data_IF_124333839711
#
_entry.id   IF_124333839711
#
_cell.length_a   1.000
_cell.length_b   1.000
_cell.length_c   1.000
_cell.angle_alpha   90.00
_cell.angle_beta   90.00
_cell.angle_gamma   90.00
#
_symmetry.space_group_name_H-M   'P 1'
#
loop_
_entity.id
_entity.type
_entity.pdbx_description
1 polymer ?
#
# COMPACT_ATOMS: atom_id res chain seq x y z
N UNK A 1 24.44 -1.23 -9.42
CA UNK A 1 23.43 -1.50 -8.60
C UNK A 1 23.53 -1.38 -7.00
N UNK A 2 22.68 0.04 -6.84
CA UNK A 2 23.01 0.54 -5.19
C UNK A 2 22.38 -0.53 -4.45
N UNK A 3 22.81 -0.49 -3.01
CA UNK A 3 22.51 -0.99 -2.39
C UNK A 3 22.06 -0.53 -0.59
N UNK A 4 20.98 -0.76 0.01
CA UNK A 4 20.53 0.13 1.53
C UNK A 4 20.13 -1.09 2.40
N UNK A 5 20.40 -1.15 3.42
CA UNK A 5 19.87 -1.89 4.07
C UNK A 5 19.06 -0.96 5.69
N UNK A 6 18.01 -1.27 5.49
CA UNK A 6 16.81 -0.51 6.23
C UNK A 6 16.09 -1.77 7.51
N UNK A 7 16.19 -1.10 8.80
CA UNK A 7 15.92 -1.91 9.89
C UNK A 7 14.77 -1.78 10.52
N UNK A 8 14.09 -2.05 10.37
CA UNK A 8 12.56 -1.89 11.06
C UNK A 8 12.15 -3.21 11.80
N UNK A 9 10.76 -2.43 12.35
CA UNK A 9 10.35 -4.19 13.13
C UNK A 9 9.98 -5.17 12.98
N UNK A 10 10.16 -6.18 13.46
CA UNK A 10 10.50 -7.43 13.39
C UNK A 10 8.90 -8.31 13.62
N UNK A 11 8.19 -8.18 12.20
CA UNK A 11 7.18 -9.01 12.02
C UNK A 11 6.84 -10.54 11.12
N UNK A 12 6.18 -10.94 11.22
CA UNK A 12 5.88 -12.15 9.99
C UNK A 12 5.78 -12.15 8.80
N UNK A 13 4.33 -10.70 8.34
CA UNK A 13 3.79 -10.87 6.98
C UNK A 13 4.22 -9.33 6.23
N UNK A 14 4.09 -8.57 7.27
CA UNK A 14 4.54 -7.14 6.45
C UNK A 14 3.70 -6.40 5.55
N UNK A 15 2.05 -7.56 5.62
CA UNK A 15 0.85 -7.12 4.64
C UNK A 15 -0.06 -6.29 5.14
N UNK A 16 0.10 -5.85 6.94
CA UNK A 16 -0.90 -5.03 7.59
C UNK A 16 -1.42 -5.89 8.96
N UNK A 17 -1.05 -7.48 8.99
CA UNK A 17 -1.86 -8.17 9.83
C UNK A 17 -0.87 -8.18 11.23
N UNK A 18 -1.07 -7.38 12.17
CA UNK A 18 -0.42 -7.37 13.28
C UNK A 18 -0.97 -8.68 14.38
N UNK A 19 -2.11 -9.64 14.46
CA UNK A 19 -2.73 -10.31 14.92
C UNK A 19 -1.84 -11.42 15.28
N UNK A 20 -1.58 -11.93 16.73
CA UNK A 20 -0.59 -12.94 17.01
C UNK A 20 1.14 -13.05 16.54
N UNK A 21 1.48 -11.66 16.64
CA UNK A 21 2.62 -11.20 16.17
C UNK A 21 3.38 -10.83 17.61
N UNK A 22 4.77 -11.54 17.79
CA UNK A 22 5.24 -11.57 18.93
C UNK A 22 5.74 -10.03 18.94
N UNK A 23 5.47 -8.92 20.57
CA UNK A 23 5.47 -7.73 20.71
C UNK A 23 6.74 -7.75 20.61
N UNK A 24 7.56 -6.61 19.77
CA UNK A 24 9.13 -6.53 20.06
C UNK A 24 9.33 -5.89 21.30
N UNK A 25 10.59 -6.94 21.70
CA UNK A 25 11.21 -6.93 23.17
C UNK A 25 12.23 -5.60 22.95
N UNK A 26 12.04 -4.87 21.92
CA UNK A 26 13.20 -3.39 21.71
C UNK A 26 12.57 -2.46 20.95
N UNK A 27 11.15 -2.51 20.98
CA UNK A 27 11.14 -1.42 20.29
C UNK A 27 10.91 -0.40 21.28
N UNK A 28 11.25 0.83 21.31
CA UNK A 28 10.58 2.03 22.85
C UNK A 28 9.73 1.68 22.81
N UNK A 29 9.31 2.68 24.27
CA UNK A 29 7.79 2.61 24.86
C UNK A 29 6.32 2.54 23.82
N UNK A 30 6.61 3.44 22.62
CA UNK A 30 5.78 3.41 21.47
C UNK A 30 4.63 2.38 20.84
N UNK A 31 5.33 1.17 20.96
CA UNK A 31 4.04 -0.12 20.75
C UNK A 31 3.06 -0.23 21.54
N UNK A 32 3.01 0.74 22.41
CA UNK A 32 1.97 0.50 23.39
C UNK A 32 0.77 1.96 23.47
N UNK A 33 1.40 2.58 22.53
CA UNK A 33 1.06 4.14 22.39
C UNK A 33 0.54 4.88 21.12
N UNK A 34 0.96 4.33 20.15
CA UNK A 34 0.80 4.90 18.82
C UNK A 34 0.48 3.89 17.68
N UNK A 35 -0.77 4.13 17.37
CA UNK A 35 -1.83 2.95 16.53
C UNK A 35 -1.45 2.96 14.69
N UNK A 36 -0.21 3.42 14.40
CA UNK A 36 0.46 3.25 13.11
C UNK A 36 1.50 3.44 12.88
N UNK A 37 2.51 1.81 12.35
CA UNK A 37 3.69 1.49 11.73
C UNK A 37 3.48 1.56 10.24
N UNK A 38 3.66 2.33 9.14
CA UNK A 38 3.95 2.52 8.04
C UNK A 38 4.73 1.18 7.84
N UNK A 39 5.22 0.93 8.21
CA UNK A 39 6.32 -0.53 8.11
C UNK A 39 5.80 -2.04 7.92
N UNK A 40 4.86 -2.21 8.96
CA UNK A 40 3.66 -3.13 8.83
C UNK A 40 3.24 -3.69 7.33
N UNK A 41 3.25 -2.36 6.18
CA UNK A 41 2.76 -2.98 5.24
C UNK A 41 3.39 -2.70 3.85
N UNK A 42 5.01 -2.80 4.22
CA UNK A 42 6.15 -2.86 3.55
C UNK A 42 6.28 -4.41 2.39
N UNK A 43 5.72 -5.38 2.40
CA UNK A 43 5.56 -6.42 1.35
C UNK A 43 4.18 -6.57 1.24
N UNK A 44 2.98 -5.67 1.45
CA UNK A 44 1.83 -5.46 0.62
C UNK A 44 1.84 -4.85 -0.51
N UNK A 45 1.19 -5.97 -1.73
CA UNK A 45 0.92 -5.66 -3.00
C UNK A 45 -0.40 -5.03 -2.94
N UNK A 46 0.01 -3.54 -3.71
CA UNK A 46 -1.29 -2.95 -3.71
C UNK A 46 -0.67 -2.73 -5.31
N UNK A 47 -2.30 -2.99 -5.84
CA UNK A 47 -1.64 -2.92 -7.32
C UNK A 47 -0.86 -3.07 -8.25
N UNK A 48 -0.21 -4.94 -8.21
CA UNK A 48 1.46 -4.96 -8.27
C UNK A 48 2.35 -4.29 -8.07
N UNK A 49 2.27 -3.34 -7.21
CA UNK A 49 3.36 -2.63 -6.12
C UNK A 49 3.23 -2.89 -4.91
N UNK A 50 4.75 -2.94 -4.54
CA UNK A 50 5.26 -2.97 -2.95
C UNK A 50 5.69 -1.43 -2.85
N UNK A 51 5.10 -0.93 -1.83
CA UNK A 51 6.13 0.45 -0.94
C UNK A 51 6.44 0.34 0.55
N UNK A 52 7.94 0.66 0.69
CA UNK A 52 8.63 0.64 1.61
C UNK A 52 9.16 1.48 2.45
N UNK A 53 8.78 1.54 4.30
CA UNK A 53 8.84 2.96 5.02
C UNK A 53 9.82 2.31 5.90
N UNK A 54 10.72 3.07 6.32
CA UNK A 54 11.72 2.97 7.65
C UNK A 54 11.50 3.71 8.21
N UNK A 55 11.16 3.89 9.31
CA UNK A 55 11.95 5.45 10.22
C UNK A 55 12.81 5.48 10.18
N UNK A 56 13.21 6.64 9.68
CA UNK A 56 14.60 7.68 9.93
C UNK A 56 14.58 8.41 10.56
N UNK A 57 15.73 9.64 10.84
CA UNK A 57 15.66 11.38 11.59
C UNK A 57 15.88 11.85 10.32
N UNK A 58 15.02 12.61 10.32
CA UNK A 58 15.07 13.83 9.19
C UNK A 58 13.92 13.49 8.15
N UNK A 59 13.78 14.23 7.16
CA UNK A 59 12.55 14.31 6.34
C UNK A 59 13.38 14.54 4.67
N UNK A 60 14.53 13.70 4.43
CA UNK A 60 15.10 13.64 3.48
C UNK A 60 15.93 12.17 3.28
N UNK A 61 16.37 11.18 2.29
CA UNK A 61 17.09 10.62 2.21
C UNK A 61 18.07 11.42 1.37
N UNK A 62 19.49 11.47 1.80
CA UNK A 62 20.46 11.70 1.22
C UNK A 62 21.33 11.04 -0.24
N UNK A 63 20.36 10.81 -1.32
CA UNK A 63 20.65 9.25 -2.24
C UNK A 63 22.23 9.45 -2.90
N UNK A 64 22.56 11.11 -2.59
CA UNK A 64 24.19 11.29 -3.27
C UNK A 64 24.64 10.46 -2.54
N UNK A 65 24.57 9.39 -1.65
CA UNK A 65 25.27 8.88 -0.63
C UNK A 65 25.42 7.24 -1.43
N UNK A 66 24.83 6.99 -2.61
CA UNK A 66 25.22 6.26 -3.54
C UNK A 66 26.37 6.68 -4.48
N UNK A 67 26.02 7.43 -5.03
CA UNK A 67 26.44 8.63 -6.15
C UNK A 67 26.18 10.25 -6.28
N UNK A 68 27.35 10.52 -6.74
CA UNK A 68 27.23 11.96 -5.96
C UNK A 68 26.20 12.61 -7.15
N UNK A 69 26.10 12.39 -8.38
CA UNK A 69 25.71 12.58 -9.66
C UNK A 69 24.08 12.83 -9.04
N UNK A 70 23.44 12.35 -8.38
CA UNK A 70 21.91 12.32 -7.75
C UNK A 70 21.80 13.53 -6.37
N UNK A 71 23.26 13.91 -6.51
CA UNK A 71 22.72 15.93 -6.00
C UNK A 71 21.68 16.73 -5.89
N UNK A 72 21.04 16.34 -7.07
CA UNK A 72 20.47 17.15 -7.41
C UNK A 72 19.14 16.89 -8.20
N UNK A 73 18.97 14.75 -7.79
CA UNK A 73 17.55 14.77 -8.14
C UNK A 73 16.91 14.11 -7.06
N UNK A 74 15.34 13.91 -7.17
CA UNK A 74 14.33 13.93 -6.26
C UNK A 74 14.54 12.56 -6.10
N UNK A 75 14.94 11.21 -6.62
CA UNK A 75 14.72 9.62 -6.80
C UNK A 75 16.22 9.30 -7.62
N UNK A 76 16.22 7.54 -7.27
CA UNK A 76 17.21 7.10 -8.01
C UNK A 76 16.33 5.77 -8.11
N UNK A 77 16.72 5.05 -8.73
CA UNK A 77 16.63 3.77 -9.79
C UNK A 77 17.66 2.22 -9.48
N UNK A 78 16.79 1.52 -9.54
CA UNK A 78 18.12 0.58 -9.38
C UNK A 78 18.59 0.31 -8.06
N UNK A 79 17.49 0.23 -7.51
CA UNK A 79 18.74 0.41 -5.32
C UNK A 79 17.58 -1.43 -4.95
N UNK A 80 18.60 -2.15 -4.72
CA UNK A 80 18.68 -3.37 -3.63
C UNK A 80 18.26 -2.75 -1.88
N UNK A 81 16.77 -2.90 -1.96
CA UNK A 81 16.71 -2.15 -0.90
C UNK A 81 16.75 -3.51 -0.02
N UNK A 82 17.60 -3.69 1.39
CA UNK A 82 17.59 -4.86 2.29
C UNK A 82 16.84 -4.47 3.55
N UNK A 83 16.03 -5.29 3.57
CA UNK A 83 15.13 -5.23 4.82
C UNK A 83 15.29 -6.40 6.12
N UNK A 84 15.78 -5.49 7.36
CA UNK A 84 16.45 -5.84 8.25
C UNK A 84 15.27 -5.86 9.35
N UNK A 85 15.43 -6.53 10.57
CA UNK A 85 14.71 -6.34 11.66
C UNK A 85 15.67 -7.46 12.86
N UNK A 86 15.59 -6.72 13.83
CA UNK A 86 16.23 -7.26 14.98
C UNK A 86 15.23 -8.83 15.86
N UNK A 87 15.59 -9.78 15.46
CA UNK A 87 15.42 -11.30 16.02
C UNK A 87 15.26 -11.51 17.38
N UNK A 88 14.23 -11.89 17.72
CA UNK A 88 14.51 -11.87 19.53
C UNK A 88 15.62 -12.47 19.96
N UNK A 89 16.24 -13.86 19.23
CA UNK A 89 17.30 -14.63 19.81
C UNK A 89 18.51 -14.31 18.77
N UNK A 90 18.47 -14.00 17.70
CA UNK A 90 19.92 -13.66 16.50
C UNK A 90 20.40 -12.95 16.19
N UNK A 91 19.96 -11.46 16.90
CA UNK A 91 20.34 -9.78 16.53
C UNK A 91 19.90 -9.46 15.73
N UNK A 92 20.37 -8.57 15.00
CA UNK A 92 19.09 -8.07 13.62
C UNK A 92 19.91 -9.09 12.42
N UNK A 93 19.13 -9.54 11.60
CA UNK A 93 18.52 -10.79 10.60
C UNK A 93 18.07 -9.82 9.50
N UNK A 94 18.32 -10.53 8.45
CA UNK A 94 17.81 -10.13 6.50
C UNK A 94 16.14 -11.14 6.97
N UNK A 95 15.26 -9.85 6.73
CA UNK A 95 13.45 -10.49 6.40
C UNK A 95 13.79 -10.29 5.39
N UNK A 96 13.65 -9.39 4.03
CA UNK A 96 13.36 -9.64 2.63
C UNK A 96 13.90 -8.39 2.32
N UNK A 97 13.60 -8.36 1.05
CA UNK A 97 14.80 -7.30 -0.28
C UNK A 97 13.35 -7.11 -0.84
N UNK A 98 13.99 -5.49 -1.60
CA UNK A 98 13.19 -5.33 -3.25
C UNK A 98 14.31 -5.20 -3.89
N UNK A 99 14.25 -6.09 -5.04
CA UNK A 99 15.05 -5.86 -5.96
C UNK A 99 14.51 -4.78 -7.27
N UNK A 100 15.54 -4.05 -8.22
CA UNK A 100 14.82 -2.93 -9.21
C UNK A 100 14.34 -1.85 -8.30
N UNK A 101 14.30 -1.06 -7.10
CA UNK A 101 13.88 -0.27 -6.45
C UNK A 101 13.94 0.96 -7.04
N UNK A 102 12.80 2.12 -6.50
CA UNK A 102 13.35 3.28 -6.83
C UNK A 102 13.34 3.84 -5.44
N UNK A 103 14.00 4.67 -5.07
CA UNK A 103 14.68 5.26 -4.02
C UNK A 103 13.75 6.85 -4.10
N UNK A 104 13.35 7.66 -3.17
CA UNK A 104 12.93 9.02 -3.25
C UNK A 104 14.26 9.51 -2.09
N UNK A 105 14.10 10.59 -2.63
CA UNK A 105 14.98 11.47 -1.66
C UNK A 105 13.95 11.71 -0.42
N UNK A 106 12.90 12.40 -1.03
CA UNK A 106 11.87 13.34 0.24
C UNK A 106 10.48 12.01 0.07
N UNK A 107 9.85 11.78 1.39
CA UNK A 107 8.79 10.96 1.67
C UNK A 107 7.77 11.18 0.90
N UNK A 108 7.49 10.44 0.03
CA UNK A 108 6.05 10.08 -0.99
C UNK A 108 5.14 10.08 -0.03
N UNK A 109 3.75 10.83 -0.06
CA UNK A 109 2.19 9.87 -0.06
C UNK A 109 2.06 9.10 -0.58
N UNK A 110 1.59 7.96 -0.30
CA UNK A 110 0.21 7.39 -1.10
C UNK A 110 -0.80 7.93 -1.20
N UNK A 111 -1.76 8.08 -2.41
CA UNK A 111 -2.64 8.70 -2.52
C UNK A 111 -4.08 8.00 -1.69
N UNK A 112 -3.82 8.16 -0.37
CA UNK A 112 -5.50 7.96 -0.04
C UNK A 112 -5.48 9.07 0.78
N UNK A 113 -7.09 9.42 0.73
CA UNK A 113 -6.56 10.99 1.02
C UNK A 113 -7.25 11.14 2.16
N UNK A 114 -6.78 12.21 2.67
CA UNK A 114 -7.37 12.43 4.27
C UNK A 114 -8.95 12.70 4.49
N UNK A 115 -9.51 12.83 3.58
CA UNK A 115 -11.04 12.46 4.04
C UNK A 115 -11.54 10.65 3.89
N UNK A 116 -11.01 9.93 4.07
CA UNK A 116 -11.44 8.51 3.30
C UNK A 116 -10.14 7.87 4.65
N UNK A 117 -9.00 8.36 5.17
CA UNK A 117 -8.56 7.85 6.39
C UNK A 117 -7.31 7.27 6.86
N UNK A 118 -6.50 7.12 5.45
CA UNK A 118 -5.29 6.45 5.80
C UNK A 118 -4.57 7.46 5.27
N UNK A 119 -3.46 7.94 5.91
CA UNK A 119 -2.54 8.65 5.20
C UNK A 119 -1.03 7.91 5.10
N UNK A 120 -0.76 6.98 4.07
CA UNK A 120 0.68 6.35 3.91
C UNK A 120 1.47 7.07 3.52
N UNK A 121 2.76 6.44 3.63
CA UNK A 121 3.82 7.43 3.30
C UNK A 121 5.04 6.01 2.85
N UNK A 122 6.11 6.65 2.08
CA UNK A 122 6.41 5.67 1.26
C UNK A 122 7.87 6.10 1.14
N UNK A 123 9.41 5.44 1.07
CA UNK A 123 10.53 6.13 0.42
C UNK A 123 11.13 5.12 -0.79
N UNK A 124 10.39 3.90 -0.52
CA UNK A 124 10.62 3.16 -1.52
C UNK A 124 9.78 2.48 -2.97
N UNK A 125 9.50 2.46 -3.70
CA UNK A 125 8.59 1.38 -4.46
C UNK A 125 9.82 0.55 -5.79
N UNK A 126 8.83 -0.78 -5.58
CA UNK A 126 8.95 -1.68 -7.01
C UNK A 126 7.87 -2.34 -6.75
N UNK A 127 7.84 -3.23 -8.06
CA UNK A 127 7.00 -4.15 -8.56
C UNK A 127 7.00 -5.06 -7.34
N UNK A 128 5.58 -5.86 -7.24
CA UNK A 128 5.57 -6.72 -6.35
C UNK A 128 6.29 -8.25 -6.42
N UNK A 129 6.60 -8.10 -7.39
CA UNK A 129 7.08 -9.63 -7.95
C UNK A 129 8.75 -9.23 -7.80
N UNK A 130 9.43 -7.82 -7.61
CA UNK A 130 10.39 -7.74 -7.04
C UNK A 130 10.45 -7.39 -5.84
N UNK A 131 9.45 -8.02 -4.76
CA UNK A 131 9.95 -7.52 -3.27
C UNK A 131 10.15 -8.70 -3.14
N UNK A 132 10.82 -9.56 -2.10
CA UNK A 132 10.67 -10.57 -1.55
C UNK A 132 10.89 -11.13 0.23
N UNK A 133 9.99 -11.53 0.55
CA UNK A 133 9.78 -11.79 1.92
C UNK A 133 10.09 -13.01 2.26
N UNK A 134 10.88 -13.45 3.66
CA UNK A 134 11.75 -14.71 3.44
C UNK A 134 10.57 -15.42 4.88
N UNK A 135 10.11 -16.31 4.94
CA UNK A 135 9.58 -16.98 6.31
C UNK A 135 10.75 -17.19 7.30
N UNK A 136 10.18 -17.00 8.87
CA UNK A 136 10.52 -16.89 9.72
C UNK A 136 12.26 -17.50 9.80
N UNK A 137 12.02 -18.96 9.30
CA UNK A 137 12.97 -19.69 9.79
C UNK A 137 13.91 -19.96 8.58
N UNK A 138 13.76 -18.71 7.49
CA UNK A 138 14.91 -18.61 6.59
C UNK A 138 15.93 -17.32 7.26
N UNK A 139 14.93 -16.39 7.67
CA UNK A 139 15.54 -15.28 8.41
C UNK A 139 16.76 -15.39 9.08
N UNK A 140 18.11 -16.25 8.45
CA UNK A 140 19.26 -16.72 9.50
C UNK A 140 20.56 -15.69 8.85
N UNK A 141 20.76 -14.65 7.75
CA UNK A 141 21.34 -13.77 7.34
C UNK A 141 21.66 -12.67 8.70
N UNK A 142 23.02 -12.88 9.55
CA UNK A 142 22.96 -11.54 10.38
C UNK A 142 23.15 -10.17 9.93
N UNK A 143 23.08 -9.10 10.62
CA UNK A 143 23.82 -8.10 9.75
C UNK A 143 24.15 -7.47 11.44
N UNK A 144 25.55 -7.08 11.30
CA UNK A 144 25.98 -6.33 12.03
C UNK A 144 26.04 -5.29 12.80
N UNK A 145 26.42 -4.81 13.87
CA UNK A 145 26.34 -3.55 14.39
C UNK A 145 27.56 -2.70 14.68
N UNK A 146 27.32 -1.28 14.37
CA UNK A 146 28.81 -0.38 14.39
C UNK A 146 28.99 -0.75 15.89
N UNK A 147 28.83 -0.22 16.53
CA UNK A 147 29.13 -0.38 18.33
C UNK A 147 29.90 -1.46 18.85
N UNK A 148 29.70 -2.71 18.16
CA UNK A 148 29.67 -3.77 18.66
C UNK A 148 31.06 -4.51 17.68
N UNK A 149 30.62 -4.67 16.38
CA UNK A 149 31.83 -5.23 15.74
C UNK A 149 32.46 -3.50 14.91
N UNK A 150 32.36 -2.43 15.12
CA UNK A 150 33.27 -1.88 14.35
C UNK A 150 32.41 -0.81 13.02
N UNK A 151 32.89 0.79 12.76
CA UNK A 151 32.15 1.28 11.75
C UNK A 151 32.40 0.77 10.37
N UNK A 152 30.99 0.86 10.11
CA UNK A 152 31.67 0.51 8.86
C UNK A 152 31.20 -1.59 8.41
N UNK A 153 30.67 -1.77 9.75
CA UNK A 153 30.67 -3.55 9.66
C UNK A 153 29.02 -3.68 9.47
N UNK A 154 27.97 -2.83 9.88
CA UNK A 154 26.62 -3.02 9.96
C UNK A 154 25.90 -1.53 10.30
N UNK A 155 24.71 -1.93 10.89
CA UNK A 155 23.84 -0.88 11.27
C UNK A 155 24.77 -0.01 12.29
N UNK A 156 24.82 1.73 12.13
CA UNK A 156 25.10 2.83 13.20
C UNK A 156 23.72 2.62 13.82
N UNK A 157 23.53 4.56 14.37
CA UNK A 157 22.73 4.52 15.29
C UNK A 157 21.52 5.05 14.42
N UNK A 158 21.69 5.35 13.01
CA UNK A 158 20.33 5.37 12.29
C UNK A 158 19.86 3.43 12.16
N UNK A 159 18.49 3.73 11.57
CA UNK A 159 17.95 2.84 10.95
C UNK A 159 18.06 2.09 9.51
N UNK A 160 18.70 3.36 9.22
CA UNK A 160 19.00 3.13 7.65
C UNK A 160 20.91 3.38 7.87
N UNK A 161 21.39 2.33 6.20
CA UNK A 161 22.56 2.32 6.66
C UNK A 161 23.09 1.99 4.77
N UNK A 162 23.50 3.08 4.64
CA UNK A 162 24.32 3.07 3.19
C UNK A 162 25.78 2.52 2.86
N UNK A 163 25.59 1.04 2.63
CA UNK A 163 27.01 0.63 1.81
C UNK A 163 27.83 1.52 1.20
N UNK A 164 28.28 2.30 2.27
CA UNK A 164 29.91 2.70 2.07
C UNK A 164 31.57 2.55 1.59
N UNK A 165 31.86 1.62 3.28
CA UNK A 165 32.46 0.95 3.62
C UNK A 165 33.54 0.38 2.61
N UNK A 166 34.59 -0.04 2.37
CA UNK A 166 35.53 -0.91 1.69
C UNK A 166 35.20 -2.30 2.09
N UNK A 167 35.14 -2.82 3.48
CA UNK A 167 34.55 -3.87 4.31
C UNK A 167 33.49 -4.28 3.87
N UNK A 168 32.14 -3.62 3.60
CA UNK A 168 31.05 -3.93 3.53
C UNK A 168 31.32 -4.43 2.41
N UNK A 169 31.64 -3.89 1.44
CA UNK A 169 31.53 -4.16 -0.20
C UNK A 169 32.41 -5.60 -0.26
N UNK A 170 33.38 -5.82 0.11
CA UNK A 170 34.18 -6.76 0.08
C UNK A 170 33.59 -8.04 1.04
N UNK A 171 33.08 -8.22 1.91
CA UNK A 171 32.83 -9.07 2.70
C UNK A 171 31.69 -9.18 3.40
N UNK A 172 30.88 -8.39 3.08
CA UNK A 172 29.42 -8.65 3.49
C UNK A 172 28.39 -8.64 2.00
N UNK A 173 28.74 -7.77 1.38
CA UNK A 173 27.86 -7.29 0.41
C UNK A 173 28.12 -8.95 -1.10
N UNK A 174 29.27 -9.88 -1.09
CA UNK A 174 29.21 -10.61 -1.64
C UNK A 174 28.30 -12.09 -1.15
N UNK A 175 28.69 -12.14 0.13
CA UNK A 175 27.92 -13.15 0.89
C UNK A 175 26.32 -12.67 0.88
N UNK A 176 25.78 -11.53 0.92
CA UNK A 176 24.57 -11.29 0.74
C UNK A 176 23.74 -11.84 -0.20
N UNK A 177 24.42 -11.13 -1.22
CA UNK A 177 24.17 -11.49 -3.10
C UNK A 177 23.84 -13.16 -2.96
N UNK A 178 24.74 -13.68 -2.57
CA UNK A 178 24.57 -15.50 -2.29
C UNK A 178 23.52 -15.66 -1.90
N UNK A 179 23.15 -14.86 -0.71
CA UNK A 179 22.07 -15.59 0.20
C UNK A 179 20.98 -15.16 -0.22
N UNK A 180 21.17 -13.75 -1.19
CA UNK A 180 19.66 -13.58 -1.87
C UNK A 180 19.47 -14.71 -3.04
N UNK A 181 20.15 -14.69 -3.59
CA UNK A 181 20.18 -15.77 -4.99
C UNK A 181 19.81 -17.01 -4.44
N UNK A 182 20.11 -17.99 -3.04
CA UNK A 182 19.74 -18.98 -3.25
C UNK A 182 18.08 -18.67 -2.33
N UNK A 183 17.38 -17.47 -2.08
CA UNK A 183 16.27 -17.94 -1.04
C UNK A 183 15.56 -17.29 -1.95
N UNK A 184 15.49 -16.65 -3.51
CA UNK A 184 14.97 -16.21 -3.84
C UNK A 184 13.20 -17.18 -4.12
N UNK A 185 13.70 -18.22 -4.09
CA UNK A 185 12.25 -19.25 -4.38
C UNK A 185 11.47 -19.57 -2.93
N UNK A 186 12.35 -19.04 -1.92
CA UNK A 186 11.41 -19.02 -0.34
C UNK A 186 10.26 -17.83 -0.15
N UNK A 187 10.18 -17.54 -0.84
CA UNK A 187 9.25 -15.80 -1.00
C UNK A 187 8.11 -16.16 -0.47
N UNK A 188 7.54 -15.57 0.70
CA UNK A 188 6.07 -15.57 1.03
C UNK A 188 4.79 -14.87 1.18
N UNK A 189 5.38 -13.37 -0.05
CA UNK A 189 4.52 -12.41 0.11
C UNK A 189 3.79 -12.64 -1.26
N UNK A 190 2.84 -12.07 -1.33
CA UNK A 190 1.27 -12.75 -2.07
C UNK A 190 1.82 -11.73 -3.71
N UNK A 191 1.55 -12.23 -4.63
CA UNK A 191 1.84 -12.03 -6.15
C UNK A 191 0.23 -11.42 -6.49
N UNK A 192 0.62 -10.81 -7.83
CA UNK A 192 -0.48 -10.28 -8.22
C UNK A 192 -1.20 -11.53 -9.09
N UNK A 193 -0.75 -12.18 -9.77
CA UNK A 193 -1.52 -13.59 -10.14
C UNK A 193 -2.46 -14.23 -9.46
N UNK A 194 -1.83 -14.44 -8.17
CA UNK A 194 -2.74 -15.10 -6.56
C UNK A 194 -3.94 -14.52 -6.55
N UNK A 195 -4.54 -13.46 -7.60
CA UNK A 195 -5.92 -12.75 -7.28
C UNK A 195 -6.79 -12.99 -8.64
N UNK A 196 -5.97 -14.02 -9.62
CA UNK A 196 -6.61 -13.80 -10.79
C UNK A 196 -7.57 -15.00 -11.22
N UNK A 197 -8.71 -14.87 -12.15
CA UNK A 197 -9.47 -15.98 -12.31
C UNK A 197 -8.53 -16.81 -12.74
N UNK A 198 -9.04 -18.59 -12.10
CA UNK A 198 -8.03 -19.55 -12.43
C UNK A 198 -8.72 -20.44 -13.63
N UNK A 199 -9.91 -19.86 -13.99
CA UNK A 199 -10.67 -20.10 -15.33
C UNK A 199 -11.81 -21.44 -14.76
N UNK A 200 -11.79 -22.05 -13.65
CA UNK A 200 -12.81 -22.62 -12.71
C UNK A 200 -13.36 -22.75 -12.68
N UNK A 201 -14.20 -23.50 -13.67
CA UNK A 201 -16.04 -22.99 -13.23
C UNK A 201 -16.91 -24.23 -13.18
N UNK A 202 -16.52 -24.99 -12.59
CA UNK A 202 -16.84 -26.31 -11.35
C UNK A 202 -17.66 -25.82 -10.70
N UNK A 203 -18.88 -26.13 -10.30
CA UNK A 203 -20.06 -25.76 -9.46
C UNK A 203 -19.77 -25.82 -8.34
N UNK A 204 -20.09 -25.01 -7.51
CA UNK A 204 -19.69 -25.04 -5.70
C UNK A 204 -20.67 -26.46 -5.20
N UNK A 205 -19.41 -27.08 -4.62
CA UNK A 205 -20.94 -27.90 -3.03
C UNK A 205 -21.00 -27.25 -2.27
N UNK A 206 -22.01 -28.17 -1.90
CA UNK A 206 -22.65 -27.56 -0.58
C UNK A 206 -21.96 -26.96 0.75
N UNK A 207 -20.74 -27.75 0.84
CA UNK A 207 -20.04 -27.69 1.89
C UNK A 207 -19.25 -26.55 1.75
N UNK A 208 -18.52 -26.21 0.13
CA UNK A 208 -18.07 -25.09 -0.46
C UNK A 208 -18.82 -23.83 -0.33
N UNK A 209 -20.00 -24.07 -0.88
CA UNK A 209 -20.92 -22.62 -0.52
C UNK A 209 -20.96 -22.48 0.85
N UNK A 210 -21.35 -23.17 2.15
CA UNK A 210 -21.69 -22.89 3.56
C UNK A 210 -20.24 -22.28 3.89
N UNK A 211 -19.19 -22.96 3.23
CA UNK A 211 -17.82 -22.28 4.08
C UNK A 211 -17.27 -20.97 3.35
N UNK A 212 -17.35 -20.57 2.01
CA UNK A 212 -17.08 -19.11 1.00
C UNK A 212 -18.18 -18.31 2.14
N UNK A 213 -19.87 -18.56 2.40
CA UNK A 213 -20.42 -17.71 3.49
C UNK A 213 -20.03 -17.56 4.73
N UNK A 214 -19.18 -18.40 5.58
CA UNK A 214 -18.25 -18.37 6.70
C UNK A 214 -17.72 -17.38 6.73
N UNK A 215 -16.58 -16.70 5.71
CA UNK A 215 -15.38 -15.91 5.30
C UNK A 215 -15.80 -14.30 6.05
N UNK A 216 -15.02 -14.12 6.25
CA UNK A 216 -15.03 -12.80 6.53
C UNK A 216 -14.55 -11.78 5.88
N UNK A 217 -14.79 -10.36 6.20
CA UNK A 217 -14.58 -9.25 4.62
C UNK A 217 -13.10 -8.74 5.28
N UNK A 218 -12.00 -9.76 6.09
CA UNK A 218 -10.91 -10.13 5.58
C UNK A 218 -10.21 -10.89 4.86
N UNK A 219 -11.60 -11.43 4.72
CA UNK A 219 -10.71 -13.02 3.94
C UNK A 219 -10.73 -13.18 2.37
N UNK A 220 -11.00 -12.08 1.51
CA UNK A 220 -11.10 -11.64 0.19
C UNK A 220 -10.44 -12.72 -0.24
N UNK A 221 -8.70 -13.04 -0.13
CA UNK A 221 -7.75 -13.72 -1.24
C UNK A 221 -8.29 -14.72 -1.27
N UNK A 222 -9.02 -15.51 0.15
CA UNK A 222 -9.60 -16.95 0.27
C UNK A 222 -10.98 -16.88 -0.59
N UNK A 223 -12.01 -15.89 -0.44
CA UNK A 223 -13.23 -15.97 -0.99
C UNK A 223 -13.43 -15.63 -2.73
N UNK A 224 -12.22 -15.27 -3.10
CA UNK A 224 -11.64 -14.95 -4.60
C UNK A 224 -12.23 -16.46 -5.43
N UNK A 225 -11.78 -17.06 -5.49
CA UNK A 225 -11.71 -18.17 -5.86
C UNK A 225 -13.50 -19.09 -6.09
N UNK A 226 -14.07 -18.63 -5.16
CA UNK A 226 -15.21 -19.03 -4.87
C UNK A 226 -16.33 -18.22 -5.90
N UNK A 227 -15.45 -17.08 -5.86
CA UNK A 227 -16.02 -15.90 -6.29
C UNK A 227 -16.15 -15.96 -8.01
N UNK A 228 -15.15 -16.17 -8.60
CA UNK A 228 -15.26 -16.35 -9.87
C UNK A 228 -15.77 -17.55 -10.44
N UNK A 229 -16.15 -18.53 -9.77
CA UNK A 229 -16.51 -19.67 -9.86
C UNK A 229 -18.00 -19.52 -9.48
N UNK A 230 -19.11 -18.75 -8.97
CA UNK A 230 -19.93 -18.27 -8.73
C UNK A 230 -20.53 -17.33 -9.87
N UNK A 231 -19.49 -16.71 -10.27
CA UNK A 231 -19.87 -15.74 -11.65
C UNK A 231 -19.93 -16.61 -12.74
N UNK A 232 -19.54 -17.59 -13.20
CA UNK A 232 -19.29 -18.62 -14.14
C UNK A 232 -20.24 -19.19 -14.44
N UNK A 233 -20.83 -19.76 -13.08
CA UNK A 233 -22.16 -20.39 -13.30
C UNK A 233 -23.65 -19.63 -12.93
N UNK A 234 -23.13 -18.83 -12.44
CA UNK A 234 -24.47 -17.55 -12.81
C UNK A 234 -24.22 -15.86 -12.95
N UNK A 235 -23.89 -15.54 -13.84
CA UNK A 235 -23.47 -14.15 -14.31
C UNK A 235 -24.40 -13.15 -14.12
N UNK A 236 -24.24 -12.60 -12.74
CA UNK A 236 -25.33 -11.68 -12.05
C UNK A 236 -24.80 -10.52 -11.57
N UNK A 237 -25.01 -9.22 -11.72
CA UNK A 237 -24.17 -8.40 -11.01
C UNK A 237 -24.23 -8.76 -9.67
N UNK A 238 -24.55 -9.22 -9.09
CA UNK A 238 -24.16 -9.34 -7.56
C UNK A 238 -23.10 -10.32 -7.48
N UNK A 239 -22.96 -11.40 -8.32
CA UNK A 239 -21.64 -12.19 -8.31
C UNK A 239 -20.83 -11.24 -9.07
N UNK A 240 -20.55 -10.55 -9.95
CA UNK A 240 -19.50 -9.48 -10.79
C UNK A 240 -19.22 -8.91 -9.33
N UNK A 241 -20.24 -8.31 -9.12
CA UNK A 241 -19.78 -7.17 -7.77
C UNK A 241 -18.83 -7.94 -6.44
N UNK A 242 -19.28 -8.71 -6.17
CA UNK A 242 -18.50 -9.75 -5.01
C UNK A 242 -17.20 -10.09 -5.40
N UNK A 243 -16.63 -10.18 -6.78
CA UNK A 243 -15.28 -10.03 -7.10
C UNK A 243 -14.81 -8.56 -7.08
N UNK A 244 -15.52 -7.69 -7.86
CA UNK A 244 -14.59 -6.40 -7.80
C UNK A 244 -14.88 -5.71 -6.63
N UNK A 245 -15.40 -6.21 -5.43
CA UNK A 245 -15.64 -5.59 -3.83
C UNK A 245 -14.17 -6.45 -3.30
N UNK A 246 -14.20 -7.80 -3.22
CA UNK A 246 -13.27 -8.50 -2.78
C UNK A 246 -11.68 -8.38 -3.38
N UNK A 247 -11.54 -7.85 -4.76
CA UNK A 247 -10.27 -7.79 -5.52
C UNK A 247 -9.90 -6.12 -4.93
N UNK A 248 -11.12 -4.88 -4.83
CA UNK A 248 -10.86 -3.76 -4.28
C UNK A 248 -10.50 -3.89 -2.59
N UNK A 249 -10.52 -4.70 -1.80
CA UNK A 249 -10.33 -4.49 -0.41
C UNK A 249 -9.12 -5.74 -0.53
N UNK A 250 -8.36 -5.81 -1.57
CA UNK A 250 -7.64 -6.92 -1.72
C UNK A 250 -6.47 -5.99 -2.29
N UNK A 251 -6.56 -4.67 -2.39
CA UNK A 251 -5.87 -3.57 -3.13
C UNK A 251 -5.52 -3.55 -4.23
N UNK A 252 -6.13 -4.35 -5.03
CA UNK A 252 -6.56 -4.79 -6.47
C UNK A 252 -7.19 -3.98 -7.28
N UNK A 253 -7.05 -3.00 -7.50
CA UNK A 253 -7.55 -1.68 -8.35
C UNK A 253 -7.64 -1.76 -9.66
N UNK A 254 -6.58 -2.38 -10.43
CA UNK A 254 -6.56 -2.46 -12.12
C UNK A 254 -7.48 -3.94 -12.39
N UNK A 255 -7.54 -4.66 -11.45
CA UNK A 255 -8.38 -6.16 -11.98
C UNK A 255 -9.70 -5.84 -11.34
N UNK A 256 -9.87 -4.86 -9.93
CA UNK A 256 -11.78 -5.10 -9.85
C UNK A 256 -12.07 -3.69 -10.96
N UNK A 257 -11.48 -2.90 -11.44
CA UNK A 257 -12.38 -2.15 -12.16
C UNK A 257 -13.32 -3.10 -13.60
N UNK A 258 -12.61 -4.03 -13.99
CA UNK A 258 -13.49 -4.59 -15.03
C UNK A 258 -14.39 -5.19 -14.40
N UNK A 259 -14.57 -5.73 -13.32
CA UNK A 259 -15.94 -6.46 -12.56
C UNK A 259 -16.67 -5.48 -12.40
N UNK A 260 -16.52 -4.18 -11.60
CA UNK A 260 -17.27 -3.40 -11.84
C UNK A 260 -18.11 -2.48 -12.63
N UNK A 261 -17.36 -2.36 -13.98
CA UNK A 261 -17.72 -2.07 -15.43
C UNK A 261 -18.68 -3.28 -15.31
N UNK A 262 -18.49 -4.38 -15.76
CA UNK A 262 -19.51 -5.30 -15.56
C UNK A 262 -21.15 -5.28 -14.80
N UNK A 263 -20.63 -5.31 -13.14
CA UNK A 263 -21.88 -5.23 -12.45
C UNK A 263 -22.67 -3.85 -12.84
N UNK A 264 -22.07 -2.44 -13.34
CA UNK A 264 -22.63 -1.49 -13.65
C UNK A 264 -23.46 -2.16 -15.45
N UNK A 265 -23.21 -2.85 -16.36
CA UNK A 265 -23.53 -3.49 -17.20
C UNK A 265 -24.78 -3.99 -17.01
N UNK A 266 -24.59 -5.04 -15.89
CA UNK A 266 -25.76 -5.89 -15.58
C UNK A 266 -26.58 -5.08 -14.90
N UNK A 267 -27.09 -4.41 -13.83
CA UNK A 267 -27.50 -3.48 -13.26
C UNK A 267 -27.09 -1.89 -13.34
N UNK A 268 -28.04 -1.27 -14.58
CA UNK A 268 -27.71 0.12 -14.52
C UNK A 268 -27.76 1.17 -13.96
N UNK A 269 -28.95 0.74 -12.41
CA UNK A 269 -29.26 1.67 -11.60
C UNK A 269 -28.00 1.89 -10.98
N UNK A 270 -27.72 0.64 -10.37
CA UNK A 270 -26.75 0.71 -9.10
C UNK A 270 -25.56 1.90 -9.12
N UNK A 271 -26.32 3.19 -8.44
CA UNK A 271 -25.63 4.28 -8.66
C UNK A 271 -24.36 4.07 -7.56
N UNK A 272 -24.25 3.40 -6.32
CA UNK A 272 -23.35 2.85 -5.43
C UNK A 272 -21.68 2.39 -6.11
N UNK A 273 -22.28 1.51 -7.07
CA UNK A 273 -20.71 0.82 -7.47
C UNK A 273 -20.16 1.42 -8.48
N UNK A 274 -21.26 2.37 -9.23
CA UNK A 274 -20.57 3.97 -10.18
C UNK A 274 -19.75 4.47 -9.03
N UNK A 275 -20.18 5.25 -8.01
CA UNK A 275 -19.41 6.08 -7.02
C UNK A 275 -18.09 5.21 -6.23
N UNK A 276 -17.92 3.85 -6.48
CA UNK A 276 -17.25 2.97 -6.08
C UNK A 276 -16.07 3.25 -7.24
N UNK A 277 -16.36 2.92 -8.55
CA UNK A 277 -15.90 3.36 -9.23
C UNK A 277 -14.73 4.76 -9.71
N UNK A 278 -14.98 5.69 -8.99
CA UNK A 278 -14.77 6.99 -9.36
C UNK A 278 -13.75 6.78 -8.20
N UNK A 279 -14.10 6.66 -7.74
CA UNK A 279 -12.73 5.98 -5.64
C UNK A 279 -11.68 5.76 -6.67
N UNK A 280 -11.93 4.53 -7.08
CA UNK A 280 -10.82 3.30 -7.96
C UNK A 280 -10.04 4.02 -9.14
N UNK A 281 -10.96 4.49 -9.61
CA UNK A 281 -9.84 5.75 -10.66
C UNK A 281 -9.36 6.58 -10.33
N UNK A 282 -9.33 7.10 -8.66
CA UNK A 282 -8.56 8.20 -7.79
C UNK A 282 -7.58 7.30 -7.55
N UNK A 283 -7.21 6.38 -6.99
CA UNK A 283 -6.34 5.28 -6.57
C UNK A 283 -5.83 4.68 -7.79
N UNK A 284 -6.14 4.84 -8.92
CA UNK A 284 -5.08 4.76 -10.28
C UNK A 284 -5.12 6.13 -10.84
N UNK A 285 -5.06 7.06 -10.03
CA UNK A 285 -4.23 8.24 -10.66
C UNK A 285 -5.40 8.63 -11.74
N UNK A 286 -6.40 8.18 -12.10
CA UNK A 286 -7.30 8.51 -13.42
C UNK A 286 -8.00 9.91 -12.99
N UNK A 287 -7.35 10.70 -12.48
CA UNK A 287 -8.33 12.29 -11.47
C UNK A 287 -9.29 12.49 -12.89
N UNK A 288 -9.03 12.54 -13.96
CA UNK A 288 -10.11 13.23 -15.15
C UNK A 288 -11.44 12.21 -15.39
N UNK A 289 -11.22 10.86 -15.56
CA UNK A 289 -12.45 10.01 -15.66
C UNK A 289 -13.09 9.40 -14.23
N UNK A 290 -12.23 9.95 -12.98
CA UNK A 290 -12.69 9.88 -11.56
C UNK A 290 -13.71 11.26 -11.81
N UNK A 291 -13.34 12.26 -11.84
CA UNK A 291 -14.31 13.76 -12.17
C UNK A 291 -15.12 13.75 -12.81
N UNK A 292 -15.03 13.13 -14.15
CA UNK A 292 -16.49 12.90 -14.92
C UNK A 292 -17.38 11.60 -14.62
N UNK A 293 -17.04 10.69 -13.80
CA UNK A 293 -17.45 9.67 -13.22
C UNK A 293 -18.35 10.24 -11.89
N UNK A 294 -17.45 10.86 -11.79
CA UNK A 294 -18.66 11.49 -10.18
C UNK A 294 -19.17 13.12 -10.67
N UNK A 295 -19.20 13.69 -11.55
CA UNK A 295 -20.47 14.52 -12.18
C UNK A 295 -21.44 14.06 -12.74
N UNK A 296 -21.10 13.22 -13.57
CA UNK A 296 -22.33 12.35 -14.06
C UNK A 296 -23.33 11.44 -12.88
N UNK A 297 -23.03 11.14 -11.64
CA UNK A 297 -23.14 10.40 -10.67
C UNK A 297 -24.31 11.99 -10.14
N UNK A 298 -23.41 12.89 -10.03
CA UNK A 298 -24.18 14.03 -8.95
C UNK A 298 -25.74 14.52 -9.85
N UNK A 299 -25.48 14.45 -11.21
CA UNK A 299 -26.70 14.40 -12.10
C UNK A 299 -28.07 14.22 -11.83
N UNK A 300 -27.97 12.54 -11.67
CA UNK A 300 -29.27 11.35 -11.08
C UNK A 300 -28.88 11.24 -9.82
N UNK A 301 -28.22 11.73 -8.75
CA UNK A 301 -28.02 11.46 -7.23
C UNK A 301 -29.75 12.26 -6.41
N UNK A 302 -30.29 11.52 -6.13
CA UNK A 302 -31.67 11.43 -5.79
C UNK A 302 -31.34 12.31 -4.20
N UNK A 303 -31.36 13.67 -3.94
CA UNK A 303 -31.02 14.98 -2.70
C UNK A 303 -31.46 14.28 -1.56
N UNK A 304 -32.01 13.21 -1.39
CA UNK A 304 -31.95 12.66 0.41
C UNK A 304 -30.83 11.65 0.22
N UNK A 305 -29.67 11.53 -0.48
CA UNK A 305 -28.65 10.28 -0.82
C UNK A 305 -27.42 11.39 -0.37
N UNK A 306 -27.61 12.40 1.18
CA UNK A 306 -26.54 13.04 1.32
C UNK A 306 -25.03 12.63 1.84
N UNK A 307 -25.04 10.97 2.30
CA UNK A 307 -24.15 10.61 2.51
C UNK A 307 -23.21 10.32 1.25
N UNK A 308 -23.58 9.93 0.30
CA UNK A 308 -22.78 9.65 -0.89
C UNK A 308 -22.87 10.27 -1.79
N UNK A 309 -23.38 11.80 -1.90
CA UNK A 309 -22.79 13.22 -1.92
C UNK A 309 -21.65 13.64 -1.66
N UNK A 310 -21.77 13.50 0.10
CA UNK A 310 -20.62 14.09 0.47
C UNK A 310 -19.43 13.17 0.15
N UNK A 311 -19.49 11.56 0.22
CA UNK A 311 -18.25 11.27 -0.48
C UNK A 311 -17.70 11.61 -2.02
N UNK A 312 -19.02 11.94 -2.95
CA UNK A 312 -18.30 12.10 -4.32
C UNK A 312 -17.69 13.60 -4.24
N UNK A 313 -17.91 14.47 -3.28
CA UNK A 313 -17.96 16.19 -3.16
C UNK A 313 -16.43 15.81 -2.64
N UNK A 314 -16.18 14.98 -1.72
CA UNK A 314 -14.26 14.55 -1.24
C UNK A 314 -13.50 13.83 -2.46
N UNK A 315 -14.12 13.19 -3.25
CA UNK A 315 -13.26 12.47 -4.22
C UNK A 315 -13.20 13.93 -5.10
N UNK A 316 -14.30 13.98 -5.43
CA UNK A 316 -14.04 15.69 -6.73
C UNK A 316 -13.27 16.71 -6.22
N UNK A 317 -13.10 16.98 -4.94
CA UNK A 317 -12.38 17.66 -4.12
C UNK A 317 -10.81 17.25 -4.36
N UNK A 318 -10.76 15.90 -3.99
CA UNK A 318 -9.16 15.37 -3.81
C UNK A 318 -8.89 15.13 -5.34
N UNK A 319 -9.24 14.62 -6.02
CA UNK A 319 -8.89 14.80 -7.87
C UNK A 319 -8.33 16.13 -8.00
N UNK A 320 -8.96 17.43 -7.66
CA UNK A 320 -8.44 18.35 -8.20
C UNK A 320 -7.25 18.78 -7.59
N UNK A 321 -7.26 18.66 -6.34
CA UNK A 321 -6.00 19.21 -5.11
C UNK A 321 -4.62 17.96 -6.24
N UNK A 322 -4.83 17.00 -6.32
CA UNK A 322 -3.59 15.80 -6.46
C UNK A 322 -3.69 16.17 -8.25
N UNK A 323 -4.40 16.99 -8.93
CA UNK A 323 -3.83 17.76 -10.31
C UNK A 323 -3.11 19.04 -10.09
N UNK A 324 -3.33 19.65 -9.21
CA UNK A 324 -2.63 20.64 -8.64
C UNK A 324 -3.45 22.07 -8.90
N UNK A 325 -4.79 21.51 -9.41
CA UNK A 325 -5.88 22.32 -9.33
C UNK A 325 -6.46 22.75 -7.85
N UNK A 326 -5.91 23.96 -7.06
CA UNK A 326 -6.04 23.60 -5.24
C UNK A 326 -7.35 25.13 -4.84
N UNK A 327 -7.53 25.87 -6.40
CA UNK A 327 -8.88 26.62 -6.29
C UNK A 327 -10.16 25.93 -6.44
N UNK A 328 -9.79 25.02 -7.49
CA UNK A 328 -11.22 23.95 -7.97
C UNK A 328 -11.23 23.47 -7.04
N UNK A 329 -10.40 22.65 -6.12
CA UNK A 329 -10.45 21.91 -5.22
C UNK A 329 -11.46 22.47 -3.69
N UNK A 330 -10.94 23.87 -3.30
CA UNK A 330 -11.40 24.31 -2.72
C UNK A 330 -12.79 24.93 -2.50
N UNK A 331 -13.07 25.40 -4.09
CA UNK A 331 -14.81 25.05 -4.58
C UNK A 331 -15.85 23.66 -4.29
N UNK A 332 -15.09 22.53 -4.44
CA UNK A 332 -16.27 21.57 -3.97
C UNK A 332 -16.56 21.21 -2.42
N UNK A 333 -14.83 21.67 -1.82
CA UNK A 333 -15.13 21.76 0.08
C UNK A 333 -16.22 22.45 0.20
N UNK A 334 -16.09 23.83 -0.16
CA UNK A 334 -17.07 24.72 0.32
C UNK A 334 -18.68 24.47 0.05
N UNK A 335 -19.02 23.56 -1.04
CA UNK A 335 -19.74 22.89 -1.30
C UNK A 335 -20.10 21.49 -0.11
N UNK A 336 -19.77 20.88 0.34
CA UNK A 336 -19.53 20.09 1.76
C UNK A 336 -20.62 20.98 2.60
N UNK A 337 -19.35 22.00 2.80
CA UNK A 337 -19.99 23.15 3.84
C UNK A 337 -21.17 24.08 4.15
N UNK A 338 -21.77 23.88 3.23
CA UNK A 338 -23.18 24.45 2.23
C UNK A 338 -24.40 23.46 2.79
N UNK A 339 -24.30 21.83 2.39
CA UNK A 339 -25.00 21.01 1.92
C UNK A 339 -24.80 19.98 2.94
N UNK A 340 -23.40 19.68 3.50
CA UNK A 340 -23.45 18.76 4.25
C UNK A 340 -24.62 18.64 5.50
N UNK A 341 -24.96 17.51 5.83
CA UNK A 341 -25.59 17.22 7.27
C UNK A 341 -24.32 16.46 8.19
N UNK A 342 -23.35 16.07 7.86
CA UNK A 342 -22.25 15.65 8.60
C UNK A 342 -21.07 16.76 9.35
N UNK A 343 -21.49 17.16 10.84
CA UNK A 343 -20.57 17.73 11.73
C UNK A 343 -19.17 17.51 11.57
N UNK A 344 -19.20 16.64 11.64
CA UNK A 344 -17.74 15.93 12.19
C UNK A 344 -17.23 16.56 10.27
N UNK A 345 -17.33 15.42 9.54
CA UNK A 345 -16.87 16.14 8.12
C UNK A 345 -17.12 17.77 7.60
N UNK A 346 -17.80 18.57 8.30
CA UNK A 346 -17.94 19.87 7.93
C UNK A 346 -16.68 20.65 8.93
N UNK A 347 -16.22 19.74 9.80
CA UNK A 347 -15.47 20.90 10.87
C UNK A 347 -14.07 20.27 10.48
N UNK A 348 -14.22 18.95 10.01
CA UNK A 348 -12.83 18.42 9.25
C UNK A 348 -12.33 19.25 7.75
N UNK A 349 -13.49 19.73 6.52
CA UNK A 349 -13.06 19.97 5.99
C UNK A 349 -12.89 21.64 5.95
N UNK A 350 -13.36 22.36 6.85
CA UNK A 350 -12.90 23.59 7.51
C UNK A 350 -11.78 23.90 7.82
N UNK A 351 -10.81 22.65 8.38
CA UNK A 351 -9.62 22.92 8.82
C UNK A 351 -8.77 22.22 7.54
N UNK A 352 -9.16 21.68 6.68
CA UNK A 352 -8.23 21.16 5.07
C UNK A 352 -8.75 22.29 4.22
N UNK A 353 -9.35 23.21 4.16
CA UNK A 353 -8.93 24.56 3.39
C UNK A 353 -8.70 25.22 4.28
N UNK A 354 -8.64 25.32 5.38
CA UNK A 354 -7.27 26.59 6.03
C UNK A 354 -5.92 25.51 5.81
N UNK A 355 -5.37 24.70 5.32
CA UNK A 355 -4.58 23.72 5.07
C UNK A 355 -3.77 24.10 3.24
N UNK A 356 -5.14 24.18 2.84
CA UNK A 356 -4.86 24.44 1.09
C UNK A 356 -4.80 25.64 1.18
N UNK A 357 -5.38 26.60 1.67
CA UNK A 357 -5.16 28.00 1.02
C UNK A 357 -3.74 28.41 1.47
N UNK A 358 -2.96 27.56 2.27
CA UNK A 358 -1.65 28.37 2.45
C UNK A 358 -0.38 27.64 1.15
N UNK A 359 -1.11 26.87 0.36
CA UNK A 359 -0.81 26.33 -0.88
C UNK A 359 -0.79 27.44 -1.91
N UNK A 360 -1.89 28.36 -1.81
CA UNK A 360 -1.83 29.03 -2.89
C UNK A 360 -1.16 30.51 -2.35
#
# INVERSE_FOLDING_TARGET
>A
MYIIFCNIAYLRYYDGRIAGEIKPTTGGRWVQENEDAHEKWNFLNMDGRCYGFVRTIGDEFHIEKFDKKYRHFDETNNVLVVWCATHPERGTVVVGWYENATENRFLKEMRCTPASGIDRYYWFECKAEDAYLLPEDKRTFTVGRAAKDGTGKGFGQSNVWFVQSEYAKEAIIPKLLEFISLHKEDRINILTDEFSDSGDKTPLTKEEEDYAKGLTDDQNMEYLPFAYRMYANDPSADNAYAIAISLNNCYQYSMAIPWFEKTVELDPDDIETRGKMAYIYQQLEMYEKSTETVKELLDILPDEETDLRDELYCIVADNYYFDNKIEEAIIWLERILQESKNKDLISYTTDMIKKWKKRL
#
